data_IF_593631073651
#
_entry.id   IF_593631073651
#
_cell.length_a   1.000
_cell.length_b   1.000
_cell.length_c   1.000
_cell.angle_alpha   90.00
_cell.angle_beta   90.00
_cell.angle_gamma   90.00
#
_symmetry.space_group_name_H-M   'P 1'
#
loop_
_entity.id
_entity.type
_entity.pdbx_description
1 polymer ?
#
# COMPACT_ATOMS: atom_id res chain seq x y z
N UNK A 1 41.60 -33.89 -15.45
CA UNK A 1 40.59 -32.75 -14.76
C UNK A 1 41.95 -31.73 -14.54
N UNK A 2 41.51 -30.44 -15.48
CA UNK A 2 42.56 -29.49 -15.35
C UNK A 2 42.47 -28.73 -14.16
N UNK A 3 42.95 -27.75 -13.49
CA UNK A 3 42.92 -26.96 -12.39
C UNK A 3 42.19 -26.22 -12.30
N UNK A 4 41.65 -25.52 -13.76
CA UNK A 4 40.84 -24.39 -14.23
C UNK A 4 39.22 -24.94 -13.76
N UNK A 5 39.25 -26.40 -14.32
CA UNK A 5 38.11 -27.10 -14.61
C UNK A 5 37.77 -26.91 -12.70
N UNK A 6 38.82 -27.95 -11.80
CA UNK A 6 38.65 -27.79 -10.31
C UNK A 6 38.06 -26.55 -9.59
N UNK A 7 38.98 -25.15 -10.13
CA UNK A 7 38.46 -23.93 -9.75
C UNK A 7 37.27 -23.56 -9.76
N UNK A 8 36.62 -23.87 -11.23
CA UNK A 8 35.40 -23.22 -11.68
C UNK A 8 34.48 -24.43 -10.82
N UNK A 9 34.41 -25.60 -10.71
CA UNK A 9 33.85 -26.81 -10.51
C UNK A 9 33.67 -26.43 -8.70
N UNK A 10 34.51 -25.89 -8.40
CA UNK A 10 34.42 -25.33 -6.46
C UNK A 10 33.85 -24.35 -6.45
N UNK A 11 33.97 -23.35 -7.22
CA UNK A 11 33.26 -22.02 -7.10
C UNK A 11 31.64 -22.15 -7.07
N UNK A 12 31.16 -23.20 -8.07
CA UNK A 12 29.78 -23.56 -8.07
C UNK A 12 28.79 -23.24 -7.11
N UNK A 13 28.96 -23.83 -6.30
CA UNK A 13 28.05 -23.92 -5.17
C UNK A 13 28.47 -22.59 -4.32
N UNK A 14 29.14 -21.87 -4.15
CA UNK A 14 29.16 -20.72 -3.21
C UNK A 14 28.49 -19.28 -4.24
N UNK A 15 28.47 -19.50 -5.65
CA UNK A 15 27.88 -18.76 -6.83
C UNK A 15 26.75 -18.84 -6.62
N UNK A 16 26.15 -20.52 -6.78
CA UNK A 16 24.48 -20.43 -6.48
C UNK A 16 24.47 -20.14 -4.88
N UNK A 17 24.85 -19.98 -4.19
CA UNK A 17 24.46 -19.78 -2.40
C UNK A 17 24.21 -18.02 -3.32
N UNK A 18 25.29 -17.39 -3.56
CA UNK A 18 25.15 -15.89 -3.71
C UNK A 18 23.77 -15.48 -4.22
N UNK A 19 23.30 -16.47 -5.34
CA UNK A 19 22.28 -15.94 -6.38
C UNK A 19 21.21 -16.24 -5.38
N UNK A 20 20.84 -17.69 -4.51
CA UNK A 20 19.78 -17.64 -3.72
C UNK A 20 19.35 -16.46 -3.20
N UNK A 21 20.85 -16.10 -2.18
CA UNK A 21 20.73 -15.17 -1.31
C UNK A 21 20.26 -13.82 -2.08
N UNK A 22 20.42 -13.40 -2.94
CA UNK A 22 20.37 -12.03 -3.74
C UNK A 22 18.64 -11.79 -4.04
N UNK A 23 18.33 -13.67 -4.52
CA UNK A 23 17.05 -13.83 -5.41
C UNK A 23 16.00 -13.17 -3.57
N UNK A 24 16.22 -13.83 -2.32
CA UNK A 24 15.65 -14.20 -1.02
C UNK A 24 15.36 -12.79 -0.51
N UNK A 25 16.52 -11.95 -0.88
CA UNK A 25 16.67 -10.15 -0.56
C UNK A 25 15.02 -9.09 -1.56
N UNK A 26 15.84 -9.97 -2.98
CA UNK A 26 14.57 -9.57 -3.74
C UNK A 26 13.02 -9.40 -3.58
N UNK A 27 12.93 -10.84 -3.20
CA UNK A 27 11.62 -11.31 -2.60
C UNK A 27 10.72 -10.49 -1.54
N UNK A 28 12.16 -10.23 -0.18
CA UNK A 28 11.82 -9.72 0.81
C UNK A 28 11.22 -8.14 0.67
N UNK A 29 11.86 -7.66 -0.35
CA UNK A 29 11.87 -6.43 -1.12
C UNK A 29 10.33 -5.74 -1.20
N UNK A 30 10.18 -7.12 -2.35
CA UNK A 30 8.92 -6.93 -2.78
C UNK A 30 7.56 -7.19 -1.85
N UNK A 31 7.89 -8.50 -0.81
CA UNK A 31 6.77 -8.45 0.10
C UNK A 31 6.65 -6.83 1.26
N UNK A 32 7.92 -6.38 1.62
CA UNK A 32 7.57 -5.45 2.31
C UNK A 32 7.52 -4.16 1.36
N UNK A 33 7.19 -4.21 0.33
CA UNK A 33 6.51 -2.89 -0.86
C UNK A 33 5.07 -3.11 -0.60
N UNK A 34 4.95 -4.16 -0.95
CA UNK A 34 3.77 -4.99 -0.75
C UNK A 34 2.64 -4.32 0.99
N UNK A 35 3.60 -4.64 1.45
CA UNK A 35 2.79 -4.15 2.95
C UNK A 35 2.54 -3.28 3.10
N UNK A 36 3.63 -2.52 3.24
CA UNK A 36 3.86 -0.90 2.82
C UNK A 36 2.43 -0.29 1.97
N UNK A 37 2.77 -0.78 0.86
CA UNK A 37 1.41 0.02 -0.21
C UNK A 37 -0.12 0.08 0.39
N UNK A 38 -0.49 -1.19 1.32
CA UNK A 38 -1.56 -1.80 2.16
C UNK A 38 -1.60 -0.62 3.65
N UNK A 39 -0.45 -0.67 3.61
CA UNK A 39 -0.60 0.35 5.37
C UNK A 39 -0.81 2.06 4.38
N UNK A 40 -0.14 2.36 3.33
CA UNK A 40 -0.69 3.73 2.60
C UNK A 40 -2.37 3.40 2.37
N UNK A 41 -2.49 2.17 1.78
CA UNK A 41 -4.40 2.29 1.29
C UNK A 41 -4.98 2.65 2.84
N UNK A 42 -4.94 1.33 3.91
CA UNK A 42 -5.58 2.16 4.42
C UNK A 42 -5.70 3.29 5.84
N UNK A 43 -4.22 3.88 5.18
CA UNK A 43 -4.63 4.85 5.99
C UNK A 43 -5.31 6.18 4.97
N UNK A 44 -5.53 6.06 3.62
CA UNK A 44 -6.45 6.83 2.84
C UNK A 44 -7.71 6.56 3.22
N UNK A 45 -8.17 5.01 3.67
CA UNK A 45 -9.40 5.53 3.78
C UNK A 45 -9.99 5.93 5.20
N UNK A 46 -9.04 5.43 6.01
CA UNK A 46 -9.01 6.17 6.82
C UNK A 46 -9.58 7.43 6.93
N UNK A 47 -8.49 8.35 6.43
CA UNK A 47 -8.86 10.05 6.29
C UNK A 47 -10.21 10.28 5.36
N UNK A 48 -10.45 9.58 4.44
CA UNK A 48 -11.69 9.58 3.71
C UNK A 48 -12.70 9.45 4.63
N UNK A 49 -12.44 8.55 5.50
CA UNK A 49 -13.83 8.17 6.95
C UNK A 49 -13.95 9.34 7.60
N UNK A 50 -12.73 10.08 7.53
CA UNK A 50 -12.97 11.42 8.63
C UNK A 50 -13.27 11.84 8.25
N UNK A 51 -13.14 12.47 6.64
CA UNK A 51 -13.33 13.72 6.42
C UNK A 51 -15.20 13.98 5.64
N UNK A 52 -15.10 12.36 5.46
CA UNK A 52 -16.66 12.10 5.52
C UNK A 52 -17.73 12.43 6.67
N UNK A 53 -17.35 12.22 7.47
CA UNK A 53 -17.86 12.39 9.11
C UNK A 53 -18.18 13.90 9.25
N UNK A 54 -16.75 14.52 9.31
CA UNK A 54 -16.66 15.44 9.43
C UNK A 54 -17.76 16.61 8.65
N UNK A 55 -18.02 16.14 7.36
CA UNK A 55 -18.82 16.80 6.18
C UNK A 55 -20.47 16.63 6.98
N UNK A 56 -20.80 15.21 7.19
CA UNK A 56 -22.02 14.97 7.56
C UNK A 56 -22.69 15.58 8.89
N UNK A 57 -21.49 15.90 9.91
CA UNK A 57 -21.82 16.87 10.84
C UNK A 57 -21.86 18.38 10.84
N UNK A 58 -21.06 18.97 9.89
CA UNK A 58 -21.72 20.64 9.27
C UNK A 58 -23.08 20.58 9.07
N UNK A 59 -23.31 19.57 8.08
CA UNK A 59 -24.79 19.27 7.32
C UNK A 59 -26.02 19.46 8.09
N UNK A 60 -25.91 19.01 9.54
CA UNK A 60 -27.15 18.97 9.97
C UNK A 60 -27.03 19.49 10.88
N UNK A 61 -26.51 20.94 10.94
CA UNK A 61 -26.67 22.16 11.57
C UNK A 61 -27.35 23.58 10.80
N UNK A 62 -27.91 22.95 9.24
CA UNK A 62 -28.08 24.44 8.64
C UNK A 62 -29.86 23.95 8.54
N UNK A 63 -31.03 23.70 9.60
CA UNK A 63 -31.87 23.84 9.47
C UNK A 63 -33.05 24.40 11.07
N UNK A 64 -32.83 25.23 11.10
CA UNK A 64 -33.08 25.84 12.12
C UNK A 64 -34.07 27.19 11.90
N UNK A 65 -34.57 27.46 10.94
CA UNK A 65 -35.69 28.58 10.13
C UNK A 65 -36.81 28.86 10.86
N UNK A 66 -37.18 29.55 12.64
CA UNK A 66 -37.63 30.14 12.31
C UNK A 66 -39.33 29.66 13.21
N UNK A 67 -39.38 30.25 14.30
CA UNK A 67 -40.88 30.41 15.38
C UNK A 67 -40.98 31.77 15.33
N UNK A 68 -40.94 32.72 14.53
CA UNK A 68 -41.07 34.37 14.94
C UNK A 68 -42.79 34.40 14.59
N UNK A 69 -43.60 34.70 15.49
CA UNK A 69 -44.97 34.96 15.45
C UNK A 69 -45.67 36.10 14.19
N UNK A 70 -46.56 35.98 13.54
CA UNK A 70 -47.42 36.05 12.84
C UNK A 70 -48.13 37.87 13.02
N UNK A 71 -47.15 38.78 12.13
CA UNK A 71 -47.99 40.34 12.14
C UNK A 71 -48.52 40.40 10.51
N UNK A 72 -50.04 40.56 10.52
CA UNK A 72 -50.51 40.81 9.01
C UNK A 72 -50.37 42.41 8.69
N UNK A 73 -49.84 42.21 7.95
CA UNK A 73 -50.04 43.65 7.15
C UNK A 73 -49.49 44.15 6.25
N UNK A 74 -50.24 44.37 5.24
CA UNK A 74 -50.13 45.75 3.68
C UNK A 74 -49.06 44.59 2.92
N UNK A 75 -49.77 44.63 1.48
CA UNK A 75 -49.84 44.59 0.28
C UNK A 75 -48.69 45.48 -0.26
N UNK A 76 -47.64 44.83 -1.36
CA UNK A 76 -46.84 45.13 -2.42
C UNK A 76 -47.02 44.08 -3.48
N UNK A 77 -47.40 45.04 -5.00
CA UNK A 77 -47.49 44.70 -5.65
C UNK A 77 -46.08 44.57 -6.65
N UNK A 78 -45.64 43.67 -7.45
CA UNK A 78 -44.49 43.33 -8.63
C UNK A 78 -43.61 42.70 -8.26
N UNK A 79 -43.13 41.64 -9.04
CA UNK A 79 -42.68 42.13 -10.38
C UNK A 79 -42.31 40.73 -11.26
N UNK A 80 -42.43 40.71 -12.45
CA UNK A 80 -42.21 39.49 -14.03
C UNK A 80 -40.62 39.81 -13.67
N UNK A 81 -40.31 38.23 -13.88
CA UNK A 81 -39.10 37.96 -14.35
C UNK A 81 -38.71 36.11 -14.09
N UNK A 82 -39.08 35.82 -15.25
CA UNK A 82 -38.42 35.37 -16.88
C UNK A 82 -37.37 34.44 -16.74
N UNK A 83 -37.97 32.81 -17.19
CA UNK A 83 -37.78 31.48 -17.24
C UNK A 83 -35.87 32.14 -18.48
N UNK A 84 -35.11 31.36 -18.73
CA UNK A 84 -34.15 30.87 -19.39
C UNK A 84 -33.62 29.36 -18.88
N UNK A 85 -33.87 28.33 -19.55
CA UNK A 85 -32.80 27.32 -19.89
C UNK A 85 -31.82 27.44 -21.21
N UNK A 86 -30.51 26.63 -20.88
CA UNK A 86 -29.73 26.05 -21.84
C UNK A 86 -28.28 26.13 -21.64
N UNK A 87 -27.79 25.44 -21.50
CA UNK A 87 -26.00 25.34 -22.31
C UNK A 87 -25.19 25.43 -21.06
N UNK A 88 -24.18 24.10 -20.64
CA UNK A 88 -22.93 23.14 -21.46
C UNK A 88 -21.98 24.30 -22.03
N UNK A 89 -20.60 23.70 -21.63
CA UNK A 89 -19.91 22.78 -21.03
C UNK A 89 -18.35 23.32 -20.51
N UNK A 90 -17.78 22.66 -19.68
CA UNK A 90 -16.71 21.98 -19.87
C UNK A 90 -15.53 21.92 -18.68
N UNK A 91 -14.51 21.43 -17.91
CA UNK A 91 -14.12 20.05 -17.93
C UNK A 91 -13.16 19.86 -16.89
N UNK A 92 -13.39 18.74 -16.88
CA UNK A 92 -11.74 18.26 -15.60
C UNK A 92 -12.00 16.88 -15.16
N UNK A 93 -11.49 16.41 -16.13
CA UNK A 93 -10.59 14.42 -15.97
C UNK A 93 -10.99 14.17 -14.50
N UNK A 94 -10.92 13.03 -14.13
CA UNK A 94 -10.81 12.04 -13.13
C UNK A 94 -11.26 10.26 -13.77
N UNK A 95 -10.55 9.78 -13.81
CA UNK A 95 -10.35 8.50 -13.78
C UNK A 95 -11.27 7.33 -13.95
N UNK A 96 -11.12 6.50 -14.75
CA UNK A 96 -11.84 5.51 -15.28
C UNK A 96 -11.61 4.67 -13.58
N UNK A 97 -12.68 4.22 -13.04
CA UNK A 97 -12.57 3.20 -12.26
C UNK A 97 -13.43 1.85 -13.14
N UNK A 98 -12.15 0.92 -12.81
CA UNK A 98 -12.44 -0.22 -13.71
C UNK A 98 -12.58 -1.23 -12.66
N UNK A 99 -13.81 -2.37 -12.84
CA UNK A 99 -13.85 -3.30 -12.10
C UNK A 99 -13.84 -3.82 -11.03
N UNK A 100 -15.59 -4.01 -9.82
CA UNK A 100 -15.57 -5.27 -8.95
C UNK A 100 -16.96 -5.09 -9.54
N UNK A 101 -16.87 -5.99 -10.77
CA UNK A 101 -18.39 -6.89 -10.75
C UNK A 101 -18.54 -8.15 -9.72
N UNK A 102 -19.81 -8.74 -9.37
CA UNK A 102 -19.94 -9.86 -8.55
C UNK A 102 -20.51 -9.88 -7.27
N UNK A 103 -21.25 -8.86 -6.65
CA UNK A 103 -22.13 -9.34 -5.24
C UNK A 103 -23.76 -9.25 -5.45
N UNK A 104 -24.12 -10.69 -5.82
CA UNK A 104 -25.72 -10.45 -6.11
C UNK A 104 -26.16 -11.43 -4.72
N UNK A 105 -26.93 -10.79 -3.83
CA UNK A 105 -27.83 -11.59 -3.11
C UNK A 105 -28.68 -10.86 -3.16
N UNK A 106 -29.80 -11.10 -4.14
CA UNK A 106 -31.30 -10.85 -4.63
C UNK A 106 -31.58 -11.24 -2.96
N UNK A 107 -32.46 -10.95 -2.28
CA UNK A 107 -33.26 -11.13 -0.76
C UNK A 107 -34.66 -9.96 -1.03
N UNK A 108 -35.48 -10.28 -1.94
CA UNK A 108 -36.95 -9.48 -2.27
C UNK A 108 -37.74 -9.58 -0.74
N UNK A 109 -37.36 -8.25 0.71
CA UNK A 109 -38.65 -8.01 1.49
C UNK A 109 -38.40 -6.64 1.68
N UNK A 110 -39.64 -5.67 1.14
CA UNK A 110 -40.03 -4.30 1.42
C UNK A 110 -40.68 -4.86 3.11
N UNK A 111 -40.63 -4.29 4.22
CA UNK A 111 -41.74 -3.71 4.74
C UNK A 111 -41.16 -2.25 5.21
N UNK A 112 -42.28 -1.22 4.54
CA UNK A 112 -42.74 0.08 5.05
C UNK A 112 -42.14 -0.02 6.75
N UNK A 113 -41.45 0.62 7.27
CA UNK A 113 -41.72 0.85 8.59
C UNK A 113 -40.47 2.28 9.14
N UNK A 114 -41.48 3.61 9.12
CA UNK A 114 -40.90 4.68 10.57
C UNK A 114 -39.20 4.77 10.31
N UNK A 115 -39.71 6.28 10.53
CA UNK A 115 -38.52 7.03 10.27
C UNK A 115 -37.46 7.65 11.58
N UNK A 116 -37.13 6.50 12.54
CA UNK A 116 -36.40 6.93 13.43
C UNK A 116 -34.95 6.10 14.01
N UNK A 117 -35.09 4.77 13.45
CA UNK A 117 -34.28 3.25 13.90
C UNK A 117 -32.69 3.65 13.36
N UNK A 118 -32.17 4.48 12.02
CA UNK A 118 -31.00 4.56 11.28
C UNK A 118 -30.02 4.72 11.67
N UNK A 119 -29.60 5.82 13.14
CA UNK A 119 -28.69 6.70 13.30
C UNK A 119 -27.44 5.58 13.95
N UNK A 120 -28.29 4.50 14.70
CA UNK A 120 -27.71 3.39 15.94
C UNK A 120 -26.89 2.73 15.12
N UNK A 121 -27.41 2.38 14.20
CA UNK A 121 -26.80 0.75 12.95
C UNK A 121 -25.90 1.42 12.24
N UNK A 122 -25.82 2.97 11.52
CA UNK A 122 -24.84 2.90 10.97
C UNK A 122 -23.69 3.62 12.40
N UNK A 123 -23.62 3.85 13.32
CA UNK A 123 -22.58 4.24 13.86
C UNK A 123 -22.13 3.10 14.41
N UNK A 124 -22.32 1.89 14.64
CA UNK A 124 -22.12 0.06 15.03
C UNK A 124 -20.78 -0.38 14.46
N UNK A 125 -21.61 -0.05 12.65
CA UNK A 125 -21.45 -0.37 11.54
C UNK A 125 -19.98 0.54 11.25
N UNK A 126 -19.75 1.66 11.14
CA UNK A 126 -18.82 2.30 11.15
C UNK A 126 -17.86 2.32 12.71
N UNK A 127 -18.05 1.97 13.52
CA UNK A 127 -17.29 1.43 14.54
C UNK A 127 -16.70 -0.04 14.16
N UNK A 128 -17.26 -0.63 13.70
CA UNK A 128 -16.50 -1.79 13.41
C UNK A 128 -15.59 -2.15 11.91
N UNK A 129 -15.90 -1.08 11.12
CA UNK A 129 -14.93 -0.69 10.61
C UNK A 129 -13.64 -0.47 10.68
N UNK A 130 -13.84 0.54 11.24
CA UNK A 130 -12.89 1.33 11.84
C UNK A 130 -11.61 0.38 13.00
N UNK A 131 -12.39 -0.22 13.75
CA UNK A 131 -11.55 -1.64 14.20
C UNK A 131 -10.96 -2.53 13.78
N UNK A 132 -11.46 -3.44 12.16
CA UNK A 132 -10.99 -3.93 11.32
C UNK A 132 -9.80 -3.42 10.56
N UNK A 133 -9.98 -2.03 10.00
CA UNK A 133 -8.92 -0.98 9.21
C UNK A 133 -7.51 -1.15 10.72
N UNK A 134 -7.83 -1.39 12.07
CA UNK A 134 -7.01 -1.01 12.94
C UNK A 134 -6.61 -2.04 13.23
N UNK A 135 -7.03 -2.95 13.22
CA UNK A 135 -6.24 -5.13 13.09
C UNK A 135 -6.12 -5.00 11.44
N UNK A 136 -5.78 -4.64 10.99
CA UNK A 136 -5.20 -4.86 9.72
C UNK A 136 -3.98 -4.27 9.39
N UNK A 137 -3.92 -2.42 9.88
CA UNK A 137 -2.66 -2.04 9.71
C UNK A 137 -1.41 -2.50 11.03
N UNK A 138 -1.80 -3.07 11.81
CA UNK A 138 -1.50 -3.64 12.80
C UNK A 138 -0.42 -4.50 12.50
N UNK A 139 -1.28 -5.37 11.84
CA UNK A 139 -0.52 -6.95 10.86
C UNK A 139 0.09 -6.32 9.70
N UNK A 140 -0.17 -5.57 9.23
CA UNK A 140 0.36 -5.17 8.15
C UNK A 140 1.93 -4.35 8.30
N UNK A 141 1.99 -3.54 9.22
CA UNK A 141 2.82 -3.09 10.22
C UNK A 141 3.78 -4.41 10.93
N UNK A 142 3.10 -5.11 11.61
CA UNK A 142 4.48 -6.32 12.10
C UNK A 142 5.27 -6.90 11.25
N UNK A 143 4.22 -7.07 9.75
CA UNK A 143 4.94 -7.96 8.68
C UNK A 143 6.22 -7.06 8.26
N UNK A 144 6.03 -5.81 7.83
CA UNK A 144 6.93 -5.07 7.46
C UNK A 144 8.28 -5.05 8.57
N UNK A 145 8.23 -4.85 9.68
CA UNK A 145 8.89 -4.77 10.34
C UNK A 145 10.14 -6.37 10.87
N UNK A 146 9.13 -6.96 10.64
CA UNK A 146 9.51 -8.63 10.71
C UNK A 146 10.84 -9.07 9.27
N UNK A 147 9.49 -8.28 7.93
CA UNK A 147 10.61 -8.93 6.72
C UNK A 147 11.69 -7.66 6.61
N UNK A 148 11.83 -6.31 7.36
CA UNK A 148 12.84 -5.87 7.10
C UNK A 148 14.43 -6.22 8.14
N UNK A 149 13.73 -7.22 9.37
CA UNK A 149 14.52 -7.76 9.81
C UNK A 149 15.49 -9.00 9.06
N UNK A 150 14.49 -9.48 8.48
CA UNK A 150 15.09 -10.58 8.13
C UNK A 150 16.37 -10.27 6.86
N UNK A 151 15.83 -9.58 5.92
CA UNK A 151 16.18 -8.54 5.08
C UNK A 151 17.79 -8.29 5.31
N UNK A 152 17.76 -7.64 6.57
CA UNK A 152 19.42 -7.33 7.30
C UNK A 152 19.71 -8.33 7.65
N UNK A 153 19.54 -9.56 8.36
CA UNK A 153 20.30 -10.81 8.57
C UNK A 153 20.66 -11.41 7.63
N UNK A 154 19.86 -11.59 6.24
CA UNK A 154 20.21 -12.39 5.04
C UNK A 154 20.97 -11.29 4.21
N UNK A 155 20.95 -10.17 4.63
CA UNK A 155 22.46 -9.04 4.03
C UNK A 155 23.67 -9.02 4.75
N UNK A 156 23.63 -9.23 6.47
CA UNK A 156 25.11 -9.44 7.01
C UNK A 156 25.11 -11.02 6.17
N UNK A 157 24.75 -12.23 6.43
CA UNK A 157 24.93 -13.87 5.78
C UNK A 157 25.76 -13.36 4.34
N UNK A 158 24.60 -12.64 4.06
CA UNK A 158 25.13 -12.49 2.27
C UNK A 158 26.94 -12.21 2.00
N UNK A 159 26.76 -10.85 2.70
CA UNK A 159 28.23 -10.02 3.25
C UNK A 159 29.21 -10.87 3.22
N UNK A 160 29.21 -12.21 4.70
CA UNK A 160 29.93 -12.70 5.18
C UNK A 160 30.67 -14.04 3.78
N UNK A 161 29.43 -14.36 3.49
CA UNK A 161 29.50 -15.38 2.25
C UNK A 161 30.26 -14.76 1.32
N UNK A 162 30.05 -13.38 0.79
CA UNK A 162 30.86 -13.15 -0.77
C UNK A 162 32.19 -12.87 0.18
N UNK A 163 32.80 -12.57 1.41
CA UNK A 163 33.48 -11.94 2.09
C UNK A 163 34.62 -13.76 2.11
N UNK A 164 34.09 -14.51 2.20
CA UNK A 164 34.55 -16.10 2.15
C UNK A 164 35.01 -16.31 0.88
N UNK A 165 34.20 -16.27 -0.17
CA UNK A 165 34.86 -16.94 -1.41
C UNK A 165 35.67 -15.63 -2.09
N UNK A 166 35.65 -14.41 -2.24
CA UNK A 166 36.93 -13.58 -2.11
C UNK A 166 38.51 -13.99 -1.18
N UNK A 167 38.13 -14.21 0.05
CA UNK A 167 39.32 -14.96 0.24
C UNK A 167 39.78 -15.65 -0.61
N UNK A 168 38.82 -17.06 -0.30
CA UNK A 168 38.98 -18.19 -0.98
C UNK A 168 39.68 -17.61 -2.21
N UNK A 169 39.07 -17.32 -3.07
CA UNK A 169 39.42 -16.66 -4.04
C UNK A 169 41.19 -16.16 -4.57
N UNK A 170 41.07 -15.24 -4.17
CA UNK A 170 42.67 -14.11 -3.52
C UNK A 170 43.79 -15.77 -2.99
N UNK A 171 43.45 -16.50 -2.22
CA UNK A 171 44.31 -17.68 -1.88
C UNK A 171 44.83 -18.51 -2.76
N UNK A 172 43.73 -18.95 -3.80
CA UNK A 172 44.04 -19.94 -4.56
C UNK A 172 44.81 -19.33 -5.74
N UNK A 173 44.44 -17.66 -6.32
CA UNK A 173 45.31 -16.87 -7.44
C UNK A 173 46.72 -16.75 -7.03
N UNK A 174 46.76 -16.66 -5.47
CA UNK A 174 48.39 -16.53 -5.20
C UNK A 174 48.90 -17.85 -5.16
N UNK A 175 48.17 -19.08 -5.17
CA UNK A 175 48.70 -20.48 -4.89
C UNK A 175 48.86 -20.72 -6.66
N UNK A 176 48.18 -20.12 -7.76
CA UNK A 176 48.00 -20.23 -9.07
C UNK A 176 49.97 -19.59 -9.43
N UNK A 177 49.93 -18.15 -9.05
CA UNK A 177 50.77 -17.59 -9.14
C UNK A 177 52.24 -17.84 -8.97
N UNK A 178 52.51 -18.84 -7.83
CA UNK A 178 53.18 -19.22 -7.03
C UNK A 178 53.99 -20.58 -7.97
N UNK A 179 53.12 -21.57 -8.22
CA UNK A 179 52.88 -22.82 -9.27
C UNK A 179 53.26 -22.71 -10.67
N UNK A 180 52.56 -21.40 -10.87
CA UNK A 180 53.19 -20.82 -12.60
C UNK A 180 54.68 -19.83 -12.72
N UNK A 181 55.35 -19.51 -11.60
CA UNK A 181 56.38 -18.82 -11.16
C UNK A 181 56.08 -17.40 -12.07
N UNK A 182 55.09 -17.24 -11.88
CA UNK A 182 54.22 -15.57 -12.52
C UNK A 182 53.64 -14.76 -11.27
N UNK A 183 54.03 -13.94 -11.26
CA UNK A 183 53.77 -12.56 -10.25
C UNK A 183 52.31 -12.56 -10.54
N UNK A 184 51.31 -11.78 -9.49
CA UNK A 184 49.60 -12.05 -9.76
C UNK A 184 49.24 -10.38 -10.20
N UNK A 185 50.63 -9.41 -10.02
CA UNK A 185 50.65 -8.61 -10.48
C UNK A 185 50.49 -8.46 -12.52
N UNK A 186 51.05 -9.50 -13.04
CA UNK A 186 51.18 -9.36 -14.63
C UNK A 186 50.07 -10.05 -14.95
N UNK A 187 49.25 -10.91 -13.90
CA UNK A 187 47.76 -11.48 -14.21
C UNK A 187 46.42 -10.67 -14.21
N UNK A 188 46.83 -9.41 -13.82
CA UNK A 188 45.67 -8.29 -13.89
C UNK A 188 45.51 -7.06 -15.02
N UNK A 189 46.38 -7.34 -16.10
CA UNK A 189 46.47 -6.79 -17.04
C UNK A 189 45.69 -7.20 -18.56
#
# INVERSE_FOLDING_TARGET
>A
MNELEYFVASTHGSRCDIMRYLQQLRDLDAWIEYHLTHLRAIATERAAYQTAQARGKRSGHYGGRGSAPVTRGARGRGGRGRSRYRGVEEDSVAAAATLHEHYVHDVDASPQGDDDTNSSDTNTVAVACAVELQRQFAWHETCVQRHCLEREVLAAELAERCSEVRLSMASRLDNFASVAGVSVTELSR
#
